data_IF_305142655769
#
_entry.id   IF_305142655769
#
_cell.length_a   1.000
_cell.length_b   1.000
_cell.length_c   1.000
_cell.angle_alpha   90.00
_cell.angle_beta   90.00
_cell.angle_gamma   90.00
#
_symmetry.space_group_name_H-M   'P 1'
#
loop_
_entity.id
_entity.type
_entity.pdbx_description
1 polymer ?
#
# COMPACT_ATOMS: atom_id res chain seq x y z
N UNK A 1 13.22 0.26 20.67
CA UNK A 1 12.17 -0.14 20.16
C UNK A 1 12.72 -0.64 18.56
N UNK A 2 12.57 -1.92 18.50
CA UNK A 2 13.05 -2.55 17.22
C UNK A 2 12.07 -2.41 16.23
N UNK A 3 12.44 -2.27 14.91
CA UNK A 3 11.68 -2.04 14.09
C UNK A 3 11.87 -3.77 13.47
N UNK A 4 10.82 -4.75 13.41
CA UNK A 4 10.92 -6.01 12.28
C UNK A 4 11.12 -5.05 11.45
N UNK A 5 12.54 -6.20 10.92
CA UNK A 5 12.79 -5.57 8.92
C UNK A 5 11.46 -6.12 8.26
N UNK A 6 10.88 -7.16 8.61
CA UNK A 6 10.09 -7.78 7.90
C UNK A 6 8.45 -7.23 7.61
N UNK A 7 8.40 -5.95 8.91
CA UNK A 7 7.24 -5.10 8.49
C UNK A 7 7.12 -3.94 7.21
N UNK A 8 6.34 -3.82 6.53
CA UNK A 8 5.98 -2.69 5.81
C UNK A 8 6.23 -1.20 6.36
N UNK A 9 6.90 -0.95 6.05
CA UNK A 9 6.96 0.49 6.57
C UNK A 9 6.39 1.89 5.91
N UNK A 10 5.60 1.57 4.59
CA UNK A 10 4.77 2.18 4.18
C UNK A 10 3.05 2.41 4.98
N UNK A 11 2.72 0.96 5.03
CA UNK A 11 1.66 0.80 6.16
C UNK A 11 1.50 0.80 7.10
N UNK A 12 2.72 0.66 7.83
CA UNK A 12 3.24 0.27 9.30
C UNK A 12 2.73 -0.88 9.50
N UNK A 13 2.68 -1.79 8.69
CA UNK A 13 2.33 -3.24 8.79
C UNK A 13 0.47 -3.62 8.79
N UNK A 14 -0.44 -2.41 8.72
CA UNK A 14 -1.65 -2.42 8.37
C UNK A 14 -2.09 -3.46 7.08
N UNK A 15 -1.29 -2.95 6.25
CA UNK A 15 -1.98 -3.50 4.94
C UNK A 15 -2.82 -2.24 4.19
N UNK A 16 -2.72 -1.14 4.91
CA UNK A 16 -4.04 0.14 4.23
C UNK A 16 -3.17 1.11 4.56
N UNK A 17 -3.75 1.96 3.33
CA UNK A 17 -3.38 3.22 3.56
C UNK A 17 -4.54 4.21 3.59
N UNK A 18 -4.20 5.51 4.22
CA UNK A 18 -5.45 6.56 3.69
C UNK A 18 -4.91 7.31 2.87
N UNK A 19 -5.96 7.57 1.78
CA UNK A 19 -5.71 8.43 0.58
C UNK A 19 -6.96 9.52 0.79
N UNK A 20 -6.70 10.82 0.38
CA UNK A 20 -7.22 11.69 -0.01
C UNK A 20 -7.36 11.99 -1.56
N UNK A 21 -7.36 11.30 -2.21
CA UNK A 21 -7.15 11.14 -3.66
C UNK A 21 -9.00 11.31 -4.37
N UNK A 22 -8.95 12.50 -4.31
CA UNK A 22 -10.85 12.57 -4.86
C UNK A 22 -11.03 13.22 -3.48
N UNK A 23 -10.62 13.88 -2.68
CA UNK A 23 -11.01 15.01 -1.84
C UNK A 23 -11.77 14.28 -0.60
N UNK A 24 -11.74 13.20 -0.16
CA UNK A 24 -12.26 12.27 0.52
C UNK A 24 -11.24 11.70 1.28
N UNK A 25 -11.19 11.13 2.28
CA UNK A 25 -10.31 9.93 3.16
C UNK A 25 -10.90 8.84 2.95
N UNK A 26 -10.15 7.86 2.30
CA UNK A 26 -10.87 6.55 2.03
C UNK A 26 -9.32 5.63 2.28
N UNK A 27 -9.95 4.17 2.77
CA UNK A 27 -8.84 3.10 2.82
C UNK A 27 -8.49 2.45 1.44
N UNK A 28 -7.04 2.78 1.41
CA UNK A 28 -7.27 1.90 0.02
C UNK A 28 -5.79 0.76 0.29
N UNK A 29 -5.92 -0.46 -0.38
CA UNK A 29 -4.56 -1.80 0.07
C UNK A 29 -3.05 -0.79 -0.41
N UNK A 30 -2.53 -0.90 0.56
CA UNK A 30 -0.84 -0.52 0.35
C UNK A 30 -0.72 -1.19 -0.67
N UNK A 31 0.14 -0.68 -1.88
CA UNK A 31 0.78 -1.41 -3.16
C UNK A 31 2.34 -1.81 -2.94
N UNK A 32 2.86 -1.16 -2.11
CA UNK A 32 3.76 -1.83 -1.36
C UNK A 32 4.24 -3.20 -0.78
N UNK A 33 2.57 -3.90 -0.39
CA UNK A 33 2.97 -5.18 0.21
C UNK A 33 1.65 -5.75 -0.25
N UNK A 34 0.87 -4.99 -1.58
CA UNK A 34 -0.70 -6.22 -1.64
C UNK A 34 -1.55 -6.17 -0.04
N UNK A 35 -1.37 -5.18 0.76
CA UNK A 35 -2.19 -5.20 1.90
C UNK A 35 -1.69 -6.64 3.05
N UNK A 36 -0.57 -7.25 2.67
CA UNK A 36 -0.24 -8.69 3.57
C UNK A 36 0.18 -7.90 4.46
N UNK A 37 1.01 -6.94 5.25
CA UNK A 37 1.57 -5.78 6.73
C UNK A 37 3.05 -6.03 6.06
N UNK A 38 3.64 -6.94 5.09
CA UNK A 38 4.90 -7.11 5.40
C UNK A 38 5.82 -6.66 4.32
N UNK A 39 6.93 -6.41 4.60
CA UNK A 39 7.81 -6.46 3.45
C UNK A 39 7.84 -7.60 2.55
N UNK A 40 8.21 -6.84 1.04
CA UNK A 40 8.56 -8.45 -0.18
C UNK A 40 9.12 -7.54 -1.03
N UNK A 41 10.18 -8.50 -0.46
CA UNK A 41 11.98 -7.65 -1.94
C UNK A 41 11.34 -8.00 -3.60
N UNK A 42 10.40 -9.27 -3.56
CA UNK A 42 10.13 -9.43 -4.97
C UNK A 42 9.01 -8.48 -5.63
N UNK A 43 8.38 -7.91 -5.00
CA UNK A 43 7.22 -6.47 -5.54
C UNK A 43 8.02 -5.49 -5.76
N UNK A 44 7.29 -5.21 -6.93
CA UNK A 44 7.81 -3.87 -7.59
C UNK A 44 6.51 -3.05 -7.12
N UNK A 45 6.32 -2.61 -5.81
CA UNK A 45 5.58 -1.56 -5.77
C UNK A 45 5.08 -0.82 -6.86
N UNK A 46 5.82 0.32 -7.84
CA UNK A 46 5.54 0.37 -9.42
C UNK A 46 4.68 0.22 -10.32
N UNK A 47 4.24 -1.80 -10.36
CA UNK A 47 3.69 -1.84 -11.90
C UNK A 47 2.29 -1.75 -11.10
N UNK A 48 1.72 -1.53 -12.49
CA UNK A 48 0.31 -1.55 -12.32
C UNK A 48 -0.87 -2.31 -11.89
N UNK A 49 -1.56 -0.87 -10.99
CA UNK A 49 -2.23 -1.97 -10.49
C UNK A 49 -3.19 -3.12 -11.37
N UNK A 50 -3.33 -4.43 -10.83
CA UNK A 50 -4.14 -5.79 -11.33
C UNK A 50 -5.46 -5.11 -10.50
N UNK A 51 -6.17 -4.47 -11.74
CA UNK A 51 -7.55 -4.11 -11.54
C UNK A 51 -7.85 -3.03 -10.36
N UNK A 52 -8.78 -1.70 -11.16
CA UNK A 52 -9.89 -1.09 -10.25
C UNK A 52 -8.99 0.45 -9.77
N UNK A 53 -8.78 0.89 -10.37
CA UNK A 53 -9.41 2.76 -10.31
C UNK A 53 -8.99 3.11 -11.63
N UNK A 54 -9.69 4.07 -12.07
CA UNK A 54 -9.56 4.72 -13.44
C UNK A 54 -8.92 5.74 -12.72
N UNK A 55 -7.60 6.16 -13.58
CA UNK A 55 -7.15 7.57 -13.24
C UNK A 55 -7.35 7.97 -13.99
N UNK A 56 -8.52 9.21 -13.57
CA UNK A 56 -9.38 10.85 -13.86
C UNK A 56 -9.37 10.69 -15.08
N UNK A 57 -11.15 10.48 -15.68
CA UNK A 57 -11.26 11.09 -16.68
C UNK A 57 -12.53 11.88 -16.94
#
# INVERSE_FOLDING_TARGET
MEHDPGTCTACRGSGELISGLGGEEHRVRCPWCDGTGRFDATRDAQAPAREGHPADS
#
